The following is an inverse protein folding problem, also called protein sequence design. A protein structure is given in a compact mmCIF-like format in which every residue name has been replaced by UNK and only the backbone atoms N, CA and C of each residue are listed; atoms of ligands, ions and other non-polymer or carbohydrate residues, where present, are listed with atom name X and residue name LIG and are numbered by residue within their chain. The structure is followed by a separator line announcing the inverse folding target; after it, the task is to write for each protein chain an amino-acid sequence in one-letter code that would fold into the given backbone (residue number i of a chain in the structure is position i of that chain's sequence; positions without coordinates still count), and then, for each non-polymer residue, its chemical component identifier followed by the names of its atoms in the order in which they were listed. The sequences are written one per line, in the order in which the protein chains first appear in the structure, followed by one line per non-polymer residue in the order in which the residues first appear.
data_IF_176088478004
#
_entry.id   IF_176088478004
#
_cell.length_a   1.000
_cell.length_b   1.000
_cell.length_c   1.000
_cell.angle_alpha   90.00
_cell.angle_beta   90.00
_cell.angle_gamma   90.00
#
_symmetry.space_group_name_H-M   'P 1'
#
loop_
_entity.id
_entity.type
_entity.pdbx_description
1 polymer ?
#
# COMPACT_ATOMS: atom_id res chain seq x y z
N UNK A 1 17.38 5.33 -6.01
CA UNK A 1 16.69 6.40 -4.96
C UNK A 1 15.64 5.03 -4.27
N UNK A 2 15.33 5.15 -3.03
CA UNK A 2 14.27 4.36 -2.34
C UNK A 2 13.14 5.10 -2.08
N UNK A 3 12.06 4.83 -2.32
CA UNK A 3 10.70 5.40 -1.60
C UNK A 3 10.45 4.96 -0.24
N UNK A 4 9.42 5.51 0.56
CA UNK A 4 9.02 5.23 2.02
C UNK A 4 7.85 5.15 1.52
N UNK A 5 7.25 3.44 1.80
CA UNK A 5 5.56 3.49 1.55
C UNK A 5 5.34 2.68 3.15
N UNK A 6 4.27 3.43 3.39
CA UNK A 6 3.29 2.98 5.04
C UNK A 6 1.97 2.66 4.32
N UNK A 7 1.69 1.25 4.55
CA UNK A 7 0.88 0.24 4.79
C UNK A 7 0.19 0.42 5.97
N UNK A 8 -1.04 0.88 6.59
CA UNK A 8 -1.75 0.93 7.41
C UNK A 8 -3.24 -0.14 6.76
N UNK A 9 -3.20 -1.26 8.09
CA UNK A 9 -3.88 -2.12 7.34
C UNK A 9 -5.01 -3.21 8.74
N UNK A 10 -5.94 -3.84 8.51
CA UNK A 10 -6.16 -4.75 9.32
C UNK A 10 -7.45 -5.83 8.59
N UNK A 11 -7.34 -7.07 9.86
CA UNK A 11 -7.93 -8.21 9.20
C UNK A 11 -9.38 -8.33 10.26
N UNK A 12 -10.66 -8.55 9.56
CA UNK A 12 -11.55 -9.28 10.33
C UNK A 12 -10.87 -10.26 11.32
N UNK A 13 -10.67 -10.54 12.73
CA UNK A 13 -10.20 -11.75 13.15
C UNK A 13 -8.58 -11.44 12.92
N UNK A 14 -7.81 -12.01 11.83
CA UNK A 14 -6.21 -12.06 11.80
C UNK A 14 -5.67 -11.94 10.29
N UNK A 15 -4.89 -10.85 10.59
CA UNK A 15 -3.39 -11.27 9.71
C UNK A 15 -2.57 -12.01 9.98
N UNK A 16 -2.32 -13.47 9.35
CA UNK A 16 -1.35 -14.53 9.28
C UNK A 16 -0.31 -14.24 8.45
N UNK A 17 0.00 -13.33 7.61
CA UNK A 17 1.07 -13.10 6.73
C UNK A 17 1.28 -11.67 5.66
N UNK A 18 2.21 -11.13 5.49
CA UNK A 18 2.29 -10.35 4.33
C UNK A 18 3.37 -10.32 3.99
N UNK A 19 3.48 -10.19 2.76
CA UNK A 19 4.48 -10.08 1.58
C UNK A 19 4.89 -9.27 0.48
N UNK A 20 6.06 -8.75 -0.14
CA UNK A 20 6.60 -7.87 -1.06
C UNK A 20 6.86 -8.70 -1.81
N UNK A 21 6.31 -8.24 -3.07
CA UNK A 21 7.27 -9.06 -4.36
C UNK A 21 7.83 -8.46 -5.27
N UNK A 22 9.11 -8.42 -5.52
CA UNK A 22 9.78 -7.65 -6.69
C UNK A 22 9.91 -8.53 -7.25
N UNK A 23 9.50 -8.45 -8.88
CA UNK A 23 9.94 -9.73 -9.91
C UNK A 23 9.56 -10.89 -9.56
N UNK A 24 10.09 -11.79 -9.57
CA UNK A 24 10.41 -12.92 -8.61
C UNK A 24 10.85 -13.43 -7.25
N UNK A 25 11.00 -12.06 -6.55
CA UNK A 25 11.62 -12.13 -5.65
C UNK A 25 10.82 -11.79 -4.24
N UNK A 26 10.71 -12.79 -3.75
CA UNK A 26 8.88 -12.36 -2.57
C UNK A 26 9.61 -12.68 -0.79
N UNK A 27 9.64 -11.35 -0.33
CA UNK A 27 10.23 -10.87 1.00
C UNK A 27 8.95 -10.92 2.15
N UNK A 28 8.98 -11.81 3.18
CA UNK A 28 7.95 -11.56 4.37
C UNK A 28 8.51 -10.59 4.73
N UNK A 29 7.39 -9.69 5.33
CA UNK A 29 7.46 -8.52 6.28
C UNK A 29 7.09 -9.29 7.85
N UNK A 30 7.31 -8.79 9.06
CA UNK A 30 7.06 -8.65 10.14
C UNK A 30 5.37 -7.88 10.56
N UNK A 31 4.97 -8.87 11.00
CA UNK A 31 2.99 -8.07 11.29
C UNK A 31 3.52 -7.17 12.22
N UNK A 32 2.44 -6.25 12.57
CA UNK A 32 2.47 -5.86 13.89
C UNK A 32 1.87 -6.26 14.79
N UNK A 33 1.65 -5.74 15.68
CA UNK A 33 1.33 -6.06 17.32
C UNK A 33 -0.49 -6.32 17.25
N UNK A 34 -1.45 -5.95 16.42
CA UNK A 34 -2.38 -5.71 16.42
C UNK A 34 -3.12 -6.56 15.32
N UNK A 35 -1.93 -7.47 14.90
CA UNK A 35 -2.29 -9.06 13.64
C UNK A 35 -3.76 -9.71 14.05
N UNK A 36 -4.35 -9.95 15.27
CA UNK A 36 -5.42 -10.25 16.14
C UNK A 36 -6.73 -9.43 16.36
N UNK A 37 -6.70 -8.83 16.05
CA UNK A 37 -7.36 -7.64 16.54
C UNK A 37 -7.59 -6.47 15.53
N UNK A 38 -9.35 -6.91 14.74
CA UNK A 38 -9.42 -5.88 13.46
C UNK A 38 -9.62 -4.46 14.06
N UNK A 39 -10.12 -4.19 15.38
CA UNK A 39 -10.28 -2.77 15.67
C UNK A 39 -9.45 -1.77 15.57
N UNK A 40 -8.06 -2.49 15.68
CA UNK A 40 -6.68 -1.76 15.66
C UNK A 40 -6.24 -1.99 14.55
N UNK A 41 -5.19 -0.62 13.93
CA UNK A 41 -4.72 -0.81 12.53
C UNK A 41 -2.99 -1.27 13.22
N UNK A 42 -2.87 -2.35 12.35
CA UNK A 42 -1.16 -2.08 11.84
C UNK A 42 -0.39 -1.34 11.33
N UNK A 43 0.90 -1.09 11.36
CA UNK A 43 1.22 0.19 10.20
C UNK A 43 2.42 -0.30 10.04
N UNK A 44 2.99 -0.20 8.98
CA UNK A 44 4.63 -1.01 8.62
C UNK A 44 5.00 0.27 7.90
N UNK A 45 5.95 0.85 7.40
CA UNK A 45 6.65 1.63 6.35
C UNK A 45 7.76 0.79 6.47
N UNK A 46 8.20 0.43 4.72
CA UNK A 46 9.24 0.07 4.32
C UNK A 46 9.59 0.78 2.96
N UNK A 47 11.03 0.76 2.85
CA UNK A 47 12.13 1.42 1.53
C UNK A 47 11.90 0.24 0.36
N UNK A 48 11.42 0.63 -0.63
CA UNK A 48 11.56 0.23 -2.30
C UNK A 48 12.11 1.01 -3.06
N UNK A 49 12.63 0.08 -3.95
CA UNK A 49 13.16 0.69 -5.12
C UNK A 49 12.48 1.76 -6.13
N UNK A 50 12.94 2.59 -6.26
CA UNK A 50 12.46 3.62 -7.06
C UNK A 50 12.48 3.10 -8.67
N UNK A 51 11.57 3.17 -9.48
CA UNK A 51 11.35 2.72 -10.61
C UNK A 51 10.77 0.90 -11.34
N UNK A 52 10.62 0.91 -9.68
CA UNK A 52 10.07 -0.96 -9.86
C UNK A 52 8.43 -0.85 -9.67
N UNK A 53 8.09 -1.97 -10.27
CA UNK A 53 6.81 -2.32 -9.50
C UNK A 53 7.05 -3.28 -8.69
N UNK A 54 5.62 -3.25 -7.58
CA UNK A 54 5.96 -4.14 -6.46
C UNK A 54 4.24 -4.63 -6.62
N UNK A 55 3.88 -5.95 -5.82
CA UNK A 55 2.73 -7.23 -5.48
C UNK A 55 2.73 -6.60 -4.37
N UNK A 56 1.68 -6.34 -3.17
CA UNK A 56 2.17 -6.44 -1.93
C UNK A 56 0.65 -7.47 -1.92
N UNK A 57 1.00 -8.67 -0.87
CA UNK A 57 0.13 -9.20 -0.41
C UNK A 57 0.18 -9.77 0.94
N UNK A 58 -1.45 -9.41 0.93
CA UNK A 58 -1.67 -10.43 2.71
C UNK A 58 -2.36 -11.42 2.91
N UNK A 59 -2.11 -12.16 4.19
CA UNK A 59 -3.05 -13.60 3.88
C UNK A 59 -4.10 -12.95 5.27
N UNK A 60 -5.14 -13.10 4.91
CA UNK A 60 -6.21 -12.85 6.18
C UNK A 60 -6.76 -14.10 6.46
N UNK A 61 -6.76 -14.54 7.74
CA UNK A 61 -8.39 -15.66 8.37
C UNK A 61 -9.43 -15.33 9.12
N UNK A 62 -10.27 -15.49 8.88
CA UNK A 62 -11.68 -15.24 9.39
C UNK A 62 -11.83 -16.87 10.24
N UNK A 63 -12.39 -16.32 11.72
CA UNK A 63 -12.82 -17.21 12.67
C UNK A 63 -14.69 -17.21 12.55
N UNK A 64 -15.52 -17.07 10.78
CA UNK A 64 -16.78 -17.16 10.91
C UNK A 64 -17.21 -15.97 11.00
N UNK A 65 -18.38 -15.77 10.41
CA UNK A 65 -19.22 -14.76 10.34
C UNK A 65 -18.89 -13.78 8.86
N UNK A 66 -18.86 -12.75 9.31
CA UNK A 66 -18.69 -11.96 8.01
C UNK A 66 -17.29 -11.24 7.78
N UNK A 67 -16.24 -12.07 6.56
CA UNK A 67 -14.92 -11.27 6.86
C UNK A 67 -14.34 -10.21 6.01
N UNK A 68 -13.49 -9.34 6.16
CA UNK A 68 -13.05 -8.43 5.34
C UNK A 68 -11.79 -8.13 5.69
N UNK A 69 -11.15 -7.26 4.90
CA UNK A 69 -9.79 -6.97 4.77
C UNK A 69 -9.83 -5.16 4.70
N UNK A 70 -9.20 -4.77 5.37
CA UNK A 70 -9.12 -2.67 5.28
C UNK A 70 -7.89 -2.71 5.32
N UNK A 71 -7.46 -1.44 4.42
CA UNK A 71 -6.04 -1.03 4.07
C UNK A 71 -5.80 0.55 3.36
N UNK A 72 -4.78 1.11 4.04
CA UNK A 72 -4.63 2.20 3.34
C UNK A 72 -3.08 2.49 3.05
N UNK A 73 -2.78 2.92 1.94
CA UNK A 73 -1.39 2.75 1.17
C UNK A 73 -0.98 4.40 0.84
N UNK A 74 0.07 4.66 1.81
CA UNK A 74 0.53 6.13 1.59
C UNK A 74 1.72 6.27 1.22
N UNK A 75 2.33 7.23 0.43
CA UNK A 75 3.92 7.71 0.69
C UNK A 75 3.84 9.04 0.29
N UNK A 76 5.25 9.91 0.80
CA UNK A 76 5.29 11.07 0.01
C UNK A 76 6.42 11.07 -1.21
N UNK A 77 6.49 9.91 -1.84
CA UNK A 77 7.50 9.68 -2.80
C UNK A 77 6.23 9.33 -4.06
N UNK A 78 5.91 9.61 -5.23
CA UNK A 78 5.21 9.80 -6.26
C UNK A 78 5.08 7.91 -6.65
N UNK A 79 4.00 7.59 -6.46
CA UNK A 79 3.60 5.86 -6.78
C UNK A 79 2.17 6.38 -7.51
N UNK A 80 2.23 5.20 -8.22
CA UNK A 80 1.13 5.11 -9.70
C UNK A 80 0.37 4.06 -8.93
N UNK A 81 -1.24 3.77 -8.87
CA UNK A 81 -1.87 3.24 -8.71
C UNK A 81 -3.64 3.67 -7.67
N UNK A 82 -4.15 3.47 -7.84
CA UNK A 82 -5.69 4.20 -7.03
C UNK A 82 -5.37 3.00 -5.61
N UNK A 83 -4.36 3.41 -5.04
CA UNK A 83 -3.98 2.67 -3.27
C UNK A 83 -4.25 2.86 -2.56
N UNK A 84 -5.49 3.91 -2.21
CA UNK A 84 -6.97 4.08 -1.70
C UNK A 84 -8.24 3.08 -2.18
N UNK A 85 -8.28 2.84 -3.22
CA UNK A 85 -9.43 1.85 -4.05
C UNK A 85 -9.24 0.61 -4.16
N UNK A 86 -9.98 -0.28 -3.85
CA UNK A 86 -9.77 -1.68 -3.58
C UNK A 86 -10.34 -2.09 -5.15
N UNK A 87 -10.84 -1.36 -5.91
CA UNK A 87 -11.49 -1.35 -7.54
C UNK A 87 -10.13 -1.65 -8.55
N UNK A 88 -9.09 -1.71 -7.85
CA UNK A 88 -7.69 -2.37 -8.78
C UNK A 88 -6.77 -3.35 -7.32
N UNK A 89 -7.43 -4.09 -6.85
CA UNK A 89 -7.14 -5.13 -5.85
C UNK A 89 -7.71 -6.40 -6.27
N UNK A 90 -6.78 -7.41 -5.54
CA UNK A 90 -7.51 -9.14 -6.15
C UNK A 90 -7.30 -9.63 -4.92
N UNK A 91 -8.03 -10.85 -4.94
CA UNK A 91 -8.23 -11.47 -4.39
C UNK A 91 -7.92 -13.05 -4.78
N UNK A 92 -7.61 -14.06 -3.94
CA UNK A 92 -7.52 -15.88 -3.81
C UNK A 92 -7.78 -16.34 -2.75
N UNK A 93 -8.67 -17.34 -3.05
CA UNK A 93 -8.54 -18.08 -1.96
C UNK A 93 -7.49 -19.82 -1.81
N UNK A 94 -6.85 -19.77 -2.70
CA UNK A 94 -6.32 -20.67 -3.32
C UNK A 94 -4.69 -20.72 -2.41
N UNK A 95 -3.86 -21.91 -1.96
CA UNK A 95 -3.20 -21.99 -0.94
C UNK A 95 -1.67 -21.47 -1.44
N UNK A 96 -1.53 -21.82 -2.85
CA UNK A 96 -0.06 -21.37 -3.67
C UNK A 96 -0.39 -20.27 -4.58
N UNK A 97 -0.72 -18.88 -3.71
CA UNK A 97 -1.23 -18.13 -4.04
C UNK A 97 0.14 -17.27 -5.33
N UNK A 98 1.14 -17.77 -4.97
CA UNK A 98 1.90 -17.36 -6.22
C UNK A 98 1.69 -17.76 -7.89
N UNK A 99 1.25 -18.81 -7.78
CA UNK A 99 0.62 -19.19 -9.13
C UNK A 99 -1.02 -19.39 -9.02
N UNK A 100 -1.69 -18.97 -8.08
CA UNK A 100 -3.11 -18.76 -8.07
C UNK A 100 -3.81 -17.94 -9.59
N UNK A 101 -4.92 -18.20 -9.63
CA UNK A 101 -6.02 -16.89 -10.04
C UNK A 101 -6.68 -16.25 -9.33
N UNK A 102 -6.22 -14.50 -9.89
CA UNK A 102 -6.42 -13.94 -9.06
C UNK A 102 -7.74 -13.04 -9.52
N UNK A 103 -8.53 -13.04 -8.51
CA UNK A 103 -9.74 -12.75 -9.07
C UNK A 103 -10.18 -10.99 -8.21
N UNK A 104 -10.84 -10.08 -9.22
CA UNK A 104 -11.00 -8.48 -8.11
C UNK A 104 -12.01 -8.91 -6.86
N UNK A 105 -11.18 -8.05 -6.00
CA UNK A 105 -11.75 -7.97 -4.48
C UNK A 105 -13.58 -7.53 -4.24
N UNK A 106 -14.17 -7.76 -3.83
CA UNK A 106 -15.19 -7.28 -3.96
C UNK A 106 -15.57 -6.58 -2.47
N UNK A 107 -16.07 -5.43 -2.81
CA UNK A 107 -16.02 -4.08 -1.75
C UNK A 107 -17.35 -4.12 -0.90
N UNK A 108 -16.83 -3.92 0.39
CA UNK A 108 -18.36 -3.83 1.42
C UNK A 108 -18.87 -2.64 1.76
N UNK A 109 -17.59 -1.84 1.65
CA UNK A 109 -18.34 -0.55 2.33
C UNK A 109 -16.96 0.32 3.03
N UNK A 110 -16.34 1.66 2.57
CA UNK A 110 -15.94 2.64 2.58
C UNK A 110 -15.47 2.47 4.23
N UNK A 111 -14.31 2.63 4.89
CA UNK A 111 -13.48 3.00 6.59
C UNK A 111 -14.86 3.57 7.02
N UNK A 112 -15.41 4.84 6.47
CA UNK A 112 -16.33 6.02 7.20
C UNK A 112 -17.56 5.66 6.92
N UNK A 113 -18.25 4.75 6.05
CA UNK A 113 -19.20 4.25 5.65
C UNK A 113 -20.28 3.07 7.19
N UNK A 114 -21.33 3.80 7.27
CA UNK A 114 -22.28 3.63 8.22
C UNK A 114 -22.54 2.16 7.93
N UNK A 115 -23.05 1.58 6.85
CA UNK A 115 -23.92 0.73 6.29
C UNK A 115 -23.77 -0.77 6.01
N UNK A 116 -22.23 -0.74 6.72
CA UNK A 116 -21.84 -2.22 6.78
C UNK A 116 -21.26 -3.03 8.34
N UNK A 117 -21.02 -3.85 8.19
CA UNK A 117 -21.05 -4.49 9.70
C UNK A 117 -19.50 -4.25 10.67
N UNK A 118 -18.64 -4.29 9.96
CA UNK A 118 -17.77 -3.76 10.79
C UNK A 118 -17.77 -2.12 11.49
N UNK A 119 -17.97 -0.77 10.68
CA UNK A 119 -18.33 0.02 11.24
C UNK A 119 -19.32 -0.11 12.35
N UNK A 120 -20.44 -0.77 11.94
CA UNK A 120 -21.58 -0.99 13.07
C UNK A 120 -20.91 -1.36 14.29
N UNK A 121 -20.33 -2.67 14.49
CA UNK A 121 -19.90 -3.42 15.38
C UNK A 121 -18.39 -2.03 16.04
N UNK A 122 -17.78 -2.00 15.68
CA UNK A 122 -16.81 -0.81 16.03
C UNK A 122 -17.29 0.26 16.59
N UNK A 123 -18.87 0.72 16.43
CA UNK A 123 -19.34 2.06 16.27
C UNK A 123 -18.62 3.15 15.80
N UNK A 124 -18.16 3.28 14.30
CA UNK A 124 -17.25 3.85 13.76
C UNK A 124 -15.91 3.53 13.05
N UNK A 125 -15.38 4.45 12.01
CA UNK A 125 -14.41 3.73 11.39
C UNK A 125 -13.20 3.68 12.38
N UNK A 126 -12.29 2.56 11.49
CA UNK A 126 -11.40 1.93 12.12
C UNK A 126 -9.56 2.95 11.94
N UNK A 127 -9.42 3.79 13.25
CA UNK A 127 -8.94 5.05 13.81
C UNK A 127 -7.44 4.97 12.94
N UNK A 128 -7.06 5.95 12.05
CA UNK A 128 -5.51 5.86 11.71
C UNK A 128 -5.74 5.55 10.21
N UNK A 129 -6.66 4.65 10.12
CA UNK A 129 -6.85 4.09 8.32
C UNK A 129 -7.79 4.97 7.88
N UNK A 130 -6.76 5.31 6.60
CA UNK A 130 -8.05 6.56 5.47
C UNK A 130 -9.27 6.27 5.92
N UNK A 131 -9.93 6.93 5.57
CA UNK A 131 -11.70 7.08 5.71
C UNK A 131 -12.10 6.24 4.73
N UNK A 132 -11.33 6.86 3.43
CA UNK A 132 -12.14 6.47 2.03
C UNK A 132 -11.83 4.67 1.51
N UNK A 133 -10.59 4.37 2.35
CA UNK A 133 -10.50 3.13 1.98
C UNK A 133 -11.34 2.09 2.39
N UNK A 134 -11.40 1.23 1.66
CA UNK A 134 -12.41 -0.25 1.20
C UNK A 134 -12.30 -1.37 2.05
N UNK A 135 -13.14 -1.50 2.97
CA UNK A 135 -13.47 -3.41 3.47
C UNK A 135 -13.61 -3.79 2.43
N UNK A 136 -12.89 -4.92 1.59
CA UNK A 136 -12.97 -5.86 0.90
C UNK A 136 -12.91 -7.57 1.14
N UNK A 137 -13.37 -8.63 0.40
CA UNK A 137 -13.14 -9.72 0.30
C UNK A 137 -12.97 -10.54 -1.00
N UNK A 138 -13.40 -11.62 -0.82
CA UNK A 138 -13.84 -12.28 -2.11
C UNK A 138 -15.38 -12.51 -2.06
N UNK A 139 -15.83 -12.63 -2.94
CA UNK A 139 -17.59 -12.97 -3.03
C UNK A 139 -18.25 -13.67 -2.73
N UNK A 140 -17.62 -14.64 -1.96
CA UNK A 140 -18.14 -15.23 -0.52
C UNK A 140 -17.43 -14.92 1.11
N UNK A 141 -17.52 -13.68 1.61
CA UNK A 141 -17.19 -13.38 2.70
C UNK A 141 -17.81 -13.67 3.76
N UNK A 142 -18.47 -15.01 4.02
CA UNK A 142 -19.30 -15.64 5.00
C UNK A 142 -18.87 -17.12 5.22
N UNK A 143 -18.13 -17.42 3.99
CA UNK A 143 -17.67 -18.81 3.74
C UNK A 143 -15.86 -18.95 3.57
N UNK A 144 -15.30 -17.90 2.96
CA UNK A 144 -14.25 -18.01 2.17
C UNK A 144 -13.31 -17.16 3.74
N UNK A 145 -13.13 -18.66 4.41
CA UNK A 145 -12.22 -17.97 6.14
C UNK A 145 -10.62 -17.68 5.75
N UNK A 146 -10.14 -17.73 4.45
CA UNK A 146 -8.63 -17.82 4.41
C UNK A 146 -8.63 -17.32 3.00
N UNK A 147 -7.86 -16.23 3.02
CA UNK A 147 -7.93 -15.52 1.27
C UNK A 147 -6.28 -14.75 1.55
N UNK A 148 -5.73 -14.36 0.31
CA UNK A 148 -4.80 -13.62 -0.47
C UNK A 148 -5.12 -12.63 -0.83
N UNK A 149 -4.94 -11.29 -0.41
CA UNK A 149 -5.26 -10.56 -0.83
C UNK A 149 -4.14 -9.37 -1.31
N UNK A 150 -4.46 -8.98 -2.15
CA UNK A 150 -3.08 -8.58 -3.16
C UNK A 150 -3.49 -7.24 -4.27
N UNK A 151 -2.45 -5.87 -3.80
CA UNK A 151 -2.41 -5.26 -4.83
C UNK A 151 -1.02 -4.60 -5.52
N UNK A 152 -1.05 -4.27 -6.85
CA UNK A 152 -0.05 -3.79 -7.07
C UNK A 152 0.36 -2.07 -7.81
N UNK A 153 0.83 -1.87 -7.52
CA UNK A 153 1.93 -0.58 -7.70
C UNK A 153 3.35 0.03 -7.83
N UNK A 154 3.44 0.70 -8.92
CA UNK A 154 4.67 1.00 -9.41
C UNK A 154 5.47 2.53 -8.76
N UNK A 155 6.55 2.43 -7.95
CA UNK A 155 7.25 3.57 -7.09
C UNK A 155 7.76 4.47 -8.58
N UNK A 156 7.60 5.52 -8.56
CA UNK A 156 8.22 6.30 -9.70
C UNK A 156 9.29 6.81 -9.98
N UNK A 157 10.76 6.73 -10.26
CA UNK A 157 11.89 7.42 -10.29
C UNK A 157 11.77 8.59 -10.25
N UNK A 158 12.16 9.64 -9.65
CA UNK A 158 11.49 10.97 -9.95
C UNK A 158 12.87 11.29 -10.37
N UNK A 159 13.43 11.91 -11.98
CA UNK A 159 14.52 12.62 -12.31
C UNK A 159 15.07 13.39 -11.07
N UNK A 160 16.14 13.56 -10.75
CA UNK A 160 16.64 14.35 -10.35
C UNK A 160 16.41 15.89 -10.30
N UNK A 161 16.08 16.70 -9.85
CA UNK A 161 15.35 18.43 -10.82
C UNK A 161 16.64 18.60 -11.83
N UNK A 162 15.88 19.37 -12.68
CA UNK A 162 17.65 19.47 -14.27
C UNK A 162 17.65 20.51 -13.32
N UNK A 163 17.22 21.64 -12.20
CA UNK A 163 17.55 22.66 -11.30
C UNK A 163 18.81 22.04 -11.27
N UNK A 164 19.56 21.08 -10.19
CA UNK A 164 21.08 20.93 -10.38
C UNK A 164 22.02 21.26 -11.40
N UNK A 165 21.78 20.82 -12.46
CA UNK A 165 22.47 21.23 -13.74
C UNK A 165 22.34 22.89 -14.01
N UNK A 166 20.79 23.40 -14.06
CA UNK A 166 20.88 25.12 -14.08
C UNK A 166 21.27 25.50 -13.03
N UNK A 167 21.38 25.10 -11.73
CA UNK A 167 22.10 25.22 -10.67
C UNK A 167 23.79 25.37 -10.79
N UNK A 168 24.26 24.58 -11.32
CA UNK A 168 25.52 24.23 -11.16
C UNK A 168 26.18 25.00 -12.80
N UNK A 169 25.32 25.06 -13.78
CA UNK A 169 25.66 26.13 -14.74
C UNK A 169 25.48 27.62 -14.63
N UNK A 170 24.47 27.87 -13.83
CA UNK A 170 24.25 29.27 -13.19
C UNK A 170 25.49 29.75 -12.26
N UNK A 171 25.70 28.86 -11.68
CA UNK A 171 27.52 29.29 -10.66
C UNK A 171 28.55 29.14 -11.64
N UNK A 172 28.63 28.56 -12.61
CA UNK A 172 29.68 28.52 -13.88
C UNK A 172 29.59 30.16 -14.50
N UNK A 173 28.31 30.35 -14.50
CA UNK A 173 28.20 31.30 -15.49
C UNK A 173 28.38 33.02 -14.46
N UNK A 174 28.08 32.81 -13.00
CA UNK A 174 28.27 33.97 -12.26
C UNK A 174 29.91 33.58 -12.24
N UNK A 175 30.67 32.94 -12.07
CA UNK A 175 32.44 32.89 -11.72
C UNK A 175 32.82 33.16 -12.98
N UNK A 176 32.11 32.93 -13.91
CA UNK A 176 32.88 33.90 -15.58
C UNK A 176 32.85 34.88 -15.83
N UNK A 177 31.37 35.62 -15.36
CA UNK A 177 31.15 37.01 -15.50
C UNK A 177 31.62 38.00 -14.42
N UNK A 178 32.41 36.87 -13.19
CA UNK A 178 33.16 37.81 -12.25
C UNK A 178 34.75 38.22 -12.69
N UNK A 179 34.90 37.04 -13.91
CA UNK A 179 36.15 37.39 -14.10
C UNK A 179 36.41 38.08 -15.33
N UNK A 180 35.41 38.37 -16.17
CA UNK A 180 35.76 39.86 -16.77
C UNK A 180 35.52 40.48 -16.57
N UNK A 181 34.84 40.87 -14.96
CA UNK A 181 35.27 42.15 -14.41
C UNK A 181 36.44 42.58 -13.84
N UNK A 182 37.19 41.74 -13.98
CA UNK A 182 38.94 42.00 -13.59
C UNK A 182 39.51 42.41 -14.49
N UNK A 183 39.30 42.20 -15.60
CA UNK A 183 40.46 42.53 -16.93
C UNK A 183 40.14 43.56 -17.80
N UNK A 184 39.23 44.40 -17.20
CA UNK A 184 39.19 46.11 -17.47
C UNK A 184 39.44 46.70 -16.92
#
# INVERSE_FOLDING_TARGET
MTASVTFDYTADNIVDAWYVKDGSTVTSQSLGDNWDNWKLKDSLTISLTAGSSYDVIWQASDDGGVAGFLAAISSADPISGNLLSSTSWSVTTETDWETATWVPATYYGQNNGSSHIWTQVNKGPITGIDQAADWIWTDKNETDNNVFIKTTFAVNSVPVPAAFWLFGSGLVGLVGFRRRRKSS
#
